data_IF_643926215710
#
_entry.id   IF_643926215710
#
_cell.length_a   1.000
_cell.length_b   1.000
_cell.length_c   1.000
_cell.angle_alpha   90.00
_cell.angle_beta   90.00
_cell.angle_gamma   90.00
#
_symmetry.space_group_name_H-M   'P 1'
#
loop_
_entity.id
_entity.type
_entity.pdbx_description
1 polymer ?
#
# COMPACT_ATOMS: atom_id res chain seq x y z
N UNK A 1 -23.36 20.86 2.86
CA UNK A 1 -21.88 20.70 3.42
C UNK A 1 -21.26 19.37 3.77
N UNK A 2 -22.31 18.11 3.94
CA UNK A 2 -21.84 16.62 3.56
C UNK A 2 -20.96 16.48 2.48
N UNK A 3 -21.93 16.85 0.80
CA UNK A 3 -21.17 16.76 -0.43
C UNK A 3 -19.61 17.38 -0.18
N UNK A 4 -19.47 18.27 0.35
CA UNK A 4 -17.88 18.82 0.69
C UNK A 4 -16.95 17.81 1.65
N UNK A 5 -17.63 17.32 2.21
CA UNK A 5 -16.76 16.32 3.60
C UNK A 5 -16.29 15.30 3.05
N UNK A 6 -17.46 14.17 2.20
CA UNK A 6 -17.04 13.27 1.24
C UNK A 6 -16.20 13.82 -0.09
N UNK A 7 -16.01 14.65 -0.61
CA UNK A 7 -15.08 14.89 -1.32
C UNK A 7 -14.06 15.28 -0.88
N UNK A 8 -13.82 15.74 0.37
CA UNK A 8 -12.49 15.84 0.99
C UNK A 8 -11.73 14.23 1.57
N UNK A 9 -12.77 13.66 2.03
CA UNK A 9 -12.47 12.06 2.12
C UNK A 9 -12.08 11.46 1.12
N UNK A 10 -12.79 11.44 0.12
CA UNK A 10 -12.28 11.06 -0.92
C UNK A 10 -11.41 10.92 -1.61
N UNK A 11 -10.65 12.91 -1.85
CA UNK A 11 -9.64 13.25 -2.10
C UNK A 11 -8.35 12.79 -1.50
N UNK A 12 -8.60 12.66 0.36
CA UNK A 12 -7.61 12.14 1.22
C UNK A 12 -7.58 10.70 1.23
N UNK A 13 -8.53 9.80 0.80
CA UNK A 13 -8.31 8.36 0.76
C UNK A 13 -7.81 8.06 -0.48
N UNK A 14 -7.59 8.70 -1.34
CA UNK A 14 -6.91 8.55 -2.66
C UNK A 14 -5.77 9.05 -3.22
N UNK A 15 -5.20 9.93 -2.31
CA UNK A 15 -3.97 10.13 -1.89
C UNK A 15 -3.26 8.99 -1.20
N UNK A 16 -4.18 8.75 0.23
CA UNK A 16 -3.30 7.97 0.82
C UNK A 16 -2.91 6.33 0.45
N UNK A 17 -4.27 6.45 -0.73
CA UNK A 17 -4.06 4.81 -0.98
C UNK A 17 -3.39 4.44 -1.96
N UNK A 18 -3.25 5.90 -3.42
CA UNK A 18 -1.93 5.62 -3.83
C UNK A 18 -0.29 5.66 -3.45
N UNK A 19 -0.29 6.96 -2.63
CA UNK A 19 0.89 7.50 -2.52
C UNK A 19 1.30 5.83 -1.36
N UNK A 20 0.68 6.16 -0.23
CA UNK A 20 1.23 4.54 0.72
C UNK A 20 1.22 3.79 0.18
N UNK A 21 0.78 3.64 -0.94
CA UNK A 21 1.55 1.53 -1.75
C UNK A 21 2.78 2.32 -2.49
N UNK A 22 2.88 3.21 -3.41
CA UNK A 22 4.23 3.86 -3.46
C UNK A 22 5.02 3.67 -2.60
N UNK A 23 4.67 4.53 -1.72
CA UNK A 23 5.97 4.59 -0.56
C UNK A 23 6.01 2.85 -0.09
N UNK A 24 5.54 2.33 0.20
CA UNK A 24 6.05 1.09 0.26
C UNK A 24 6.34 -0.05 -0.65
N UNK A 25 6.30 0.14 -1.81
CA UNK A 25 6.89 -0.33 -2.95
C UNK A 25 8.19 0.42 -3.27
N UNK A 26 8.63 1.90 -2.97
CA UNK A 26 9.63 2.55 -2.64
C UNK A 26 11.08 1.75 -2.02
N UNK A 27 10.08 1.99 -0.50
CA UNK A 27 10.96 0.82 0.29
C UNK A 27 11.26 -0.38 -0.45
N UNK A 28 10.04 -1.02 -0.41
CA UNK A 28 11.05 -2.69 -1.39
C UNK A 28 12.15 -2.69 -2.01
N UNK A 29 11.96 -1.64 -2.83
CA UNK A 29 12.57 -1.49 -4.39
C UNK A 29 14.55 -0.83 -3.33
N UNK A 30 14.06 0.05 -2.39
CA UNK A 30 15.27 0.36 -1.96
C UNK A 30 15.93 -0.86 -0.76
N UNK A 31 15.11 -1.47 -0.36
CA UNK A 31 15.63 -3.15 0.56
C UNK A 31 16.64 -3.63 -0.08
N UNK A 32 16.07 -4.12 -1.30
CA UNK A 32 16.65 -5.24 -2.28
C UNK A 32 17.69 -4.43 -3.33
N UNK A 33 17.62 -3.03 -3.04
CA UNK A 33 19.07 -1.98 -4.49
C UNK A 33 20.45 -2.91 -4.55
N UNK A 34 20.31 -3.53 -5.67
CA UNK A 34 21.64 -3.90 -5.92
C UNK A 34 21.50 -5.13 -6.43
N UNK A 35 20.19 -6.16 -6.15
CA UNK A 35 20.14 -7.32 -6.38
C UNK A 35 19.06 -7.79 -7.88
N UNK A 36 19.25 -8.61 -8.24
CA UNK A 36 18.63 -9.18 -9.89
C UNK A 36 17.29 -9.73 -8.85
N UNK A 37 16.16 -9.25 -9.63
CA UNK A 37 14.95 -9.48 -9.56
C UNK A 37 14.09 -9.14 -10.66
N UNK A 38 13.07 -9.83 -10.85
CA UNK A 38 12.03 -9.64 -11.60
C UNK A 38 10.93 -9.46 -11.11
N UNK A 39 9.65 -8.80 -11.48
CA UNK A 39 8.77 -8.47 -10.89
C UNK A 39 7.73 -9.13 -11.79
N UNK A 40 7.02 -9.90 -11.80
CA UNK A 40 5.89 -10.19 -12.84
C UNK A 40 4.33 -10.18 -11.90
N UNK A 41 3.62 -9.08 -11.71
CA UNK A 41 2.68 -8.99 -11.22
C UNK A 41 2.62 -9.48 -9.72
N UNK A 42 1.80 -10.94 -9.04
CA UNK A 42 1.94 -10.96 -7.98
C UNK A 42 3.04 -11.86 -7.83
N UNK A 43 3.77 -12.26 -8.99
CA UNK A 43 5.27 -13.07 -8.84
C UNK A 43 6.22 -12.35 -8.51
N UNK A 44 7.49 -12.67 -7.52
CA UNK A 44 9.13 -12.44 -7.94
C UNK A 44 9.27 -13.12 -8.46
N UNK A 45 10.38 -13.17 -9.60
CA UNK A 45 11.64 -14.17 -10.63
C UNK A 45 12.62 -13.71 -10.23
N UNK A 46 13.55 -14.26 -8.77
CA UNK A 46 14.41 -14.41 -8.52
C UNK A 46 15.15 -15.80 -7.73
N UNK A 47 16.48 -15.83 -8.09
CA UNK A 47 16.93 -17.19 -7.15
C UNK A 47 17.35 -17.06 -5.71
N UNK A 48 17.28 -15.27 -5.21
CA UNK A 48 18.06 -15.44 -4.29
C UNK A 48 16.53 -15.25 -3.08
N UNK A 49 17.02 -15.73 -1.70
CA UNK A 49 16.11 -16.03 -0.85
C UNK A 49 15.97 -15.01 -0.17
N UNK A 50 16.69 -13.80 -0.01
CA UNK A 50 16.57 -12.88 0.55
C UNK A 50 15.24 -11.98 -0.13
N UNK A 51 15.77 -11.68 -1.44
CA UNK A 51 14.34 -10.99 -1.87
C UNK A 51 13.41 -11.80 -1.94
N UNK A 52 12.96 -12.79 -2.45
CA UNK A 52 11.82 -13.82 -2.25
C UNK A 52 11.17 -13.20 -0.02
N UNK A 53 11.65 -13.23 0.73
CA UNK A 53 11.61 -12.79 1.74
C UNK A 53 11.26 -11.57 2.25
N UNK A 54 11.90 -10.55 1.74
CA UNK A 54 11.43 -9.39 1.59
C UNK A 54 9.89 -8.75 0.91
N UNK A 55 9.83 -9.72 -0.03
CA UNK A 55 9.05 -9.59 -1.29
C UNK A 55 7.57 -9.82 -0.35
N UNK A 56 7.55 -11.21 0.59
CA UNK A 56 6.68 -11.56 1.08
C UNK A 56 6.01 -10.25 2.47
N UNK A 57 7.19 -10.20 3.08
CA UNK A 57 7.22 -9.09 3.92
C UNK A 57 6.43 -8.04 3.57
N UNK A 58 6.85 -7.36 2.39
CA UNK A 58 6.11 -5.88 2.27
C UNK A 58 5.16 -6.26 1.12
N UNK A 59 4.68 -7.29 0.60
CA UNK A 59 3.72 -7.48 0.65
C UNK A 59 2.48 -7.91 1.71
N UNK A 60 3.00 -8.26 3.07
CA UNK A 60 1.53 -8.70 3.79
C UNK A 60 1.69 -7.18 4.41
N UNK A 61 2.92 -6.24 4.40
CA UNK A 61 2.47 -4.42 4.96
C UNK A 61 1.66 -3.76 3.77
N UNK A 62 2.09 -4.09 2.61
CA UNK A 62 0.74 -3.39 1.38
C UNK A 62 -0.66 -4.12 1.85
N UNK A 63 -0.77 -5.23 1.76
CA UNK A 63 -2.30 -5.98 2.57
C UNK A 63 -2.65 -5.24 3.82
N UNK A 64 -2.04 -5.43 4.89
CA UNK A 64 -2.50 -4.62 6.06
C UNK A 64 -2.60 -3.06 5.85
N UNK A 65 -1.58 -2.35 5.36
CA UNK A 65 -1.77 -1.04 4.91
C UNK A 65 -3.38 -0.86 4.70
N UNK A 66 -3.77 -1.56 3.18
CA UNK A 66 -4.91 -1.49 2.75
C UNK A 66 -6.17 -1.70 3.46
N UNK A 67 -5.71 -3.25 4.65
CA UNK A 67 -7.12 -3.07 5.30
C UNK A 67 -7.13 -1.97 6.30
N UNK A 68 -6.23 -1.06 6.95
CA UNK A 68 -6.17 -0.50 7.44
C UNK A 68 -7.02 0.92 7.31
N UNK A 69 -6.41 1.01 5.71
CA UNK A 69 -7.23 2.03 5.52
C UNK A 69 -8.81 2.10 5.10
N UNK A 70 -9.24 1.00 4.69
CA UNK A 70 -10.00 0.74 4.81
C UNK A 70 -11.68 0.42 6.15
N UNK A 71 -10.54 0.09 6.99
CA UNK A 71 -10.99 0.15 8.51
C UNK A 71 -11.31 1.72 8.86
N UNK A 72 -10.35 2.67 8.53
CA UNK A 72 -10.34 4.15 8.62
C UNK A 72 -11.22 4.80 7.64
N UNK A 73 -11.82 4.54 6.83
CA UNK A 73 -12.88 4.86 6.01
C UNK A 73 -14.23 4.21 6.36
N UNK A 74 -14.43 3.49 6.59
CA UNK A 74 -16.23 3.21 7.17
C UNK A 74 -15.55 3.74 8.68
N UNK A 75 -14.79 3.85 9.48
CA UNK A 75 -15.02 4.91 10.78
C UNK A 75 -15.39 6.22 10.38
N UNK A 76 -14.44 6.98 9.52
CA UNK A 76 -14.66 8.52 9.10
C UNK A 76 -16.05 8.98 8.91
N UNK A 77 -16.85 7.58 7.66
CA UNK A 77 -17.65 7.54 7.29
C UNK A 77 -19.05 7.86 8.48
N UNK A 78 -18.81 6.56 9.78
CA UNK A 78 -19.90 6.56 10.71
C UNK A 78 -19.71 7.60 11.63
N UNK A 79 -18.83 8.69 11.16
CA UNK A 79 -19.14 10.16 12.08
C UNK A 79 -19.53 10.94 11.50
N UNK A 80 -19.83 10.94 10.24
CA UNK A 80 -19.97 11.89 9.31
C UNK A 80 -21.78 11.93 9.50
N UNK A 81 -22.26 12.82 10.10
CA UNK A 81 -23.92 13.27 10.30
C UNK A 81 -24.19 14.09 9.05
#
# INVERSE_FOLDING_TARGET
MTMLVFGAIAVVFVLAGLGGIMYIDHLFATSVDGRSYAVKGKKVETDDPFVRKQFRKFYAIRVAYSLTLLVLLIVVVSYVE
#
